data_IF_768046763277
#
_entry.id   IF_768046763277
#
_cell.length_a   1.000
_cell.length_b   1.000
_cell.length_c   1.000
_cell.angle_alpha   90.00
_cell.angle_beta   90.00
_cell.angle_gamma   90.00
#
_symmetry.space_group_name_H-M   'P 1'
#
loop_
_entity.id
_entity.type
_entity.pdbx_description
1 polymer ?
#
# COMPACT_ATOMS: atom_id res chain seq x y z
N UNK A 1 15.94 3.37 -4.24
CA UNK A 1 15.38 4.03 -3.23
C UNK A 1 15.24 5.21 -3.39
N UNK A 2 14.13 6.01 -4.18
CA UNK A 2 13.47 6.70 -5.19
C UNK A 2 12.84 7.78 -5.09
N UNK A 3 11.80 7.03 -4.73
CA UNK A 3 10.10 7.79 -3.86
C UNK A 3 10.22 8.76 -3.14
N UNK A 4 10.94 8.26 -2.10
CA UNK A 4 10.41 9.28 -0.97
C UNK A 4 11.86 10.44 -1.18
N UNK A 5 12.82 10.03 -1.67
CA UNK A 5 14.01 11.11 -2.17
C UNK A 5 12.78 12.31 -2.99
N UNK A 6 12.72 11.59 -4.91
CA UNK A 6 11.77 12.25 -5.05
C UNK A 6 10.74 12.90 -4.70
N UNK A 7 9.55 12.71 -3.45
CA UNK A 7 8.79 13.31 -3.08
C UNK A 7 8.93 14.76 -2.26
N UNK A 8 10.11 14.32 -1.72
CA UNK A 8 10.68 15.95 -0.77
C UNK A 8 11.24 16.61 -1.75
N UNK A 9 11.84 16.18 -3.08
CA UNK A 9 12.69 17.36 -3.81
C UNK A 9 11.02 18.12 -4.39
N UNK A 10 10.00 17.63 -4.63
CA UNK A 10 8.53 18.20 -4.76
C UNK A 10 8.16 19.00 -3.66
N UNK A 11 8.02 18.69 -2.33
CA UNK A 11 8.26 19.27 -1.56
C UNK A 11 8.67 20.34 -1.28
N UNK A 12 10.28 20.45 -1.29
CA UNK A 12 10.82 21.32 -1.64
C UNK A 12 10.70 22.79 -2.82
N UNK A 13 10.24 22.16 -3.64
CA UNK A 13 9.94 22.97 -5.32
C UNK A 13 8.43 23.45 -4.41
N UNK A 14 7.79 23.36 -4.08
CA UNK A 14 6.31 23.33 -3.75
C UNK A 14 6.40 24.32 -2.74
N UNK A 15 7.19 24.44 -1.59
CA UNK A 15 7.58 25.65 -0.65
C UNK A 15 7.92 26.88 -0.96
N UNK A 16 8.81 26.57 -2.18
CA UNK A 16 9.95 27.52 -2.18
C UNK A 16 8.29 28.25 -3.32
N UNK A 17 7.69 27.89 -3.91
CA UNK A 17 6.73 28.27 -4.78
C UNK A 17 5.48 28.71 -4.03
N UNK A 18 4.82 28.25 -2.74
CA UNK A 18 4.09 28.65 -1.86
C UNK A 18 4.74 29.62 -0.96
N UNK A 19 5.74 30.32 -0.44
CA UNK A 19 6.98 31.09 -0.07
C UNK A 19 5.74 31.71 1.82
N UNK A 20 5.06 32.32 1.90
CA UNK A 20 4.36 32.58 3.30
C UNK A 20 3.26 32.00 3.49
N UNK A 21 2.65 31.18 2.07
CA UNK A 21 1.47 30.58 2.40
C UNK A 21 1.59 29.13 2.96
N UNK A 22 3.14 28.64 2.82
CA UNK A 22 3.13 27.46 3.56
C UNK A 22 3.14 27.53 4.82
N UNK A 23 2.59 26.28 5.31
CA UNK A 23 2.66 25.56 6.32
C UNK A 23 3.21 24.89 6.70
N UNK A 24 4.47 24.72 7.73
CA UNK A 24 5.48 24.32 8.23
C UNK A 24 4.70 22.68 8.81
N UNK A 25 5.05 21.79 8.65
CA UNK A 25 3.97 19.95 9.16
C UNK A 25 5.51 19.08 9.12
N UNK A 26 5.51 18.31 9.79
CA UNK A 26 6.42 17.05 9.96
C UNK A 26 5.90 15.92 9.06
N UNK A 27 5.28 16.36 8.05
CA UNK A 27 4.67 15.42 6.67
C UNK A 27 5.70 15.54 5.46
N UNK A 28 5.42 14.17 4.90
CA UNK A 28 6.51 13.98 3.78
C UNK A 28 5.46 14.00 2.71
N UNK A 29 4.46 14.11 2.56
CA UNK A 29 3.06 14.07 1.63
C UNK A 29 2.03 15.11 1.89
N UNK A 30 2.18 16.47 1.48
CA UNK A 30 1.58 17.18 1.59
C UNK A 30 0.41 17.78 0.52
N UNK A 31 -0.10 19.03 0.20
CA UNK A 31 -0.64 19.71 -0.95
C UNK A 31 0.71 20.42 -0.64
N UNK A 32 0.19 21.38 -2.12
CA UNK A 32 0.83 22.66 -2.81
C UNK A 32 1.30 23.54 -1.82
N UNK A 33 0.51 23.26 -0.60
CA UNK A 33 1.06 24.68 0.34
C UNK A 33 1.50 23.69 1.72
N UNK A 34 1.76 22.81 2.06
CA UNK A 34 2.26 22.43 3.05
C UNK A 34 1.20 21.41 4.02
N UNK A 35 -0.18 21.80 3.58
CA UNK A 35 -0.90 21.43 4.47
C UNK A 35 -1.65 19.27 4.23
N UNK A 36 -2.23 18.90 5.61
CA UNK A 36 -2.61 17.40 5.51
C UNK A 36 -3.37 16.89 3.89
N UNK A 37 -3.13 16.51 3.32
CA UNK A 37 -3.97 15.80 2.03
C UNK A 37 -4.96 14.92 2.84
N UNK A 38 -6.57 15.80 2.32
CA UNK A 38 -7.87 15.42 2.50
C UNK A 38 -7.87 13.73 1.92
N UNK A 39 -8.15 12.43 2.76
CA UNK A 39 -8.68 11.27 1.94
C UNK A 39 -9.22 11.18 0.88
N UNK A 40 -10.47 12.50 0.70
CA UNK A 40 -11.25 11.93 -0.58
C UNK A 40 -10.67 12.74 -1.44
N UNK A 41 -9.74 13.63 -1.62
CA UNK A 41 -8.96 14.42 -2.28
C UNK A 41 -7.93 13.02 -2.89
N UNK A 42 -7.13 12.48 -1.93
CA UNK A 42 -6.29 11.02 -2.42
C UNK A 42 -7.17 10.34 -3.25
N UNK A 43 -8.24 9.79 -2.80
CA UNK A 43 -9.31 8.87 -3.19
C UNK A 43 -9.19 9.32 -5.13
N UNK A 44 -10.05 10.86 -5.11
CA UNK A 44 -10.87 11.17 -6.49
C UNK A 44 -8.93 11.29 -7.22
N UNK A 45 -8.44 11.54 -6.74
CA UNK A 45 -6.94 11.35 -7.64
C UNK A 45 -6.28 10.18 -7.97
N UNK A 46 -6.34 9.55 -6.77
CA UNK A 46 -6.09 7.63 -7.43
C UNK A 46 -7.21 7.14 -8.47
N UNK A 47 -8.41 7.39 -8.67
CA UNK A 47 -9.40 7.46 -9.25
C UNK A 47 -8.99 7.60 -10.78
N UNK A 48 -8.75 9.40 -10.61
CA UNK A 48 -7.94 9.79 -11.80
C UNK A 48 -7.03 8.79 -12.68
N UNK A 49 -6.09 8.39 -11.75
CA UNK A 49 -4.97 7.80 -12.25
C UNK A 49 -5.38 6.18 -12.41
N UNK A 50 -6.40 5.63 -12.39
CA UNK A 50 -6.86 4.27 -12.48
C UNK A 50 -6.91 4.66 -14.08
N UNK A 51 -7.93 5.35 -14.58
CA UNK A 51 -8.28 5.65 -15.42
C UNK A 51 -7.47 6.15 -16.52
N UNK A 52 -6.28 7.14 -16.34
CA UNK A 52 -5.43 7.11 -17.24
C UNK A 52 -4.54 6.12 -17.44
N UNK A 53 -4.41 4.88 -16.74
CA UNK A 53 -3.66 3.64 -16.83
C UNK A 53 -4.43 2.68 -17.61
N UNK A 54 -6.00 2.96 -18.14
CA UNK A 54 -6.67 2.28 -18.22
C UNK A 54 -6.80 0.79 -17.71
N UNK A 55 -6.91 1.33 -16.60
CA UNK A 55 -6.90 -0.23 -15.58
C UNK A 55 -8.41 -0.37 -14.66
N UNK A 56 -8.94 -1.22 -14.32
CA UNK A 56 -9.84 -1.17 -13.88
C UNK A 56 -10.06 -0.58 -12.21
N UNK A 57 -11.01 0.44 -11.97
CA UNK A 57 -10.99 1.11 -11.04
C UNK A 57 -11.27 0.54 -9.73
N UNK A 58 -9.78 0.30 -8.83
CA UNK A 58 -9.69 -0.07 -7.63
C UNK A 58 -9.72 1.38 -6.54
N UNK A 59 -9.78 0.79 -5.20
CA UNK A 59 -9.60 1.41 -4.27
C UNK A 59 -8.17 1.59 -3.90
N UNK A 60 -7.53 2.39 -3.06
CA UNK A 60 -6.29 2.45 -2.97
C UNK A 60 -5.97 1.34 -1.46
N UNK A 61 -6.61 0.82 -1.02
CA UNK A 61 -6.49 -0.55 -0.09
C UNK A 61 -6.41 -1.63 -1.20
N UNK A 62 -7.10 -1.67 -2.30
CA UNK A 62 -6.54 -3.02 -3.17
C UNK A 62 -5.44 -2.85 -3.71
N UNK A 63 -4.67 -2.34 -3.50
CA UNK A 63 -3.39 -1.93 -3.83
C UNK A 63 -2.33 -2.38 -3.29
N UNK A 64 -2.64 -2.79 -1.83
CA UNK A 64 -2.32 -3.52 -0.97
C UNK A 64 -2.85 -5.20 -0.92
N UNK A 65 -3.47 -5.59 -1.29
CA UNK A 65 -4.47 -6.94 -1.83
C UNK A 65 -3.75 -7.07 -2.99
N UNK A 66 -3.46 -6.59 -4.01
CA UNK A 66 -2.45 -6.79 -4.88
C UNK A 66 -1.53 -7.28 -4.96
N UNK A 67 -0.98 -6.04 -4.16
CA UNK A 67 0.90 -6.93 -3.40
C UNK A 67 0.69 -8.05 -2.93
N UNK A 68 -0.49 -8.49 -1.97
CA UNK A 68 -0.26 -9.33 -1.55
C UNK A 68 -0.81 -10.62 -2.22
N UNK A 69 -1.31 -10.46 -3.43
CA UNK A 69 -1.67 -11.15 -4.60
C UNK A 69 -0.51 -11.71 -5.16
N UNK A 70 0.41 -10.34 -5.73
CA UNK A 70 1.71 -10.63 -6.37
C UNK A 70 2.50 -11.57 -5.49
N UNK A 71 2.63 -11.52 -4.26
CA UNK A 71 3.71 -12.06 -3.30
C UNK A 71 3.48 -13.14 -2.82
N UNK A 72 1.97 -14.03 -3.32
CA UNK A 72 1.83 -15.17 -3.06
C UNK A 72 1.84 -16.11 -4.13
N UNK A 73 1.88 -15.37 -5.29
CA UNK A 73 2.28 -15.95 -7.27
C UNK A 73 3.41 -15.72 -6.83
N UNK A 74 4.64 -15.43 -6.64
CA UNK A 74 5.71 -15.49 -6.63
C UNK A 74 5.99 -16.68 -5.50
N UNK A 75 5.14 -17.09 -4.78
CA UNK A 75 5.49 -18.08 -3.71
C UNK A 75 6.17 -17.37 -2.51
N UNK A 76 6.42 -16.24 -2.05
CA UNK A 76 7.14 -15.68 -0.88
C UNK A 76 6.02 -16.12 0.02
N UNK A 77 6.66 -17.01 1.15
CA UNK A 77 6.76 -17.35 2.35
C UNK A 77 5.43 -16.54 3.28
N UNK A 78 4.49 -16.90 3.32
CA UNK A 78 3.56 -15.67 4.28
C UNK A 78 3.98 -14.88 5.43
N UNK A 79 4.64 -15.51 6.08
CA UNK A 79 5.39 -15.20 7.58
C UNK A 79 6.18 -13.61 6.91
N UNK A 80 6.98 -13.78 5.74
CA UNK A 80 7.63 -13.08 4.29
C UNK A 80 6.95 -11.41 4.07
N UNK A 81 5.60 -12.21 3.53
CA UNK A 81 4.63 -11.32 3.06
C UNK A 81 4.12 -10.09 4.00
N UNK A 82 4.00 -10.98 5.22
CA UNK A 82 3.07 -10.19 6.49
C UNK A 82 4.30 -9.48 7.15
N UNK A 83 5.47 -9.31 6.80
CA UNK A 83 6.24 -8.13 7.45
C UNK A 83 6.87 -7.25 6.17
N UNK A 84 6.55 -7.66 4.92
CA UNK A 84 6.71 -6.48 4.40
C UNK A 84 5.19 -5.89 4.08
N UNK A 85 4.26 -6.47 4.06
CA UNK A 85 2.98 -5.52 4.05
C UNK A 85 3.03 -5.10 5.53
N UNK A 86 3.52 -5.14 6.16
CA UNK A 86 3.65 -5.11 8.08
C UNK A 86 1.57 -4.95 8.75
N UNK A 87 1.70 -6.03 9.42
CA UNK A 87 0.83 -6.35 10.20
C UNK A 87 -0.62 -6.03 9.27
N UNK A 88 -0.77 -6.34 8.17
CA UNK A 88 -2.32 -6.06 7.51
C UNK A 88 -2.74 -7.06 8.14
N UNK A 89 -4.12 -6.86 8.40
CA UNK A 89 -5.11 -7.90 8.61
C UNK A 89 -5.05 -9.39 8.26
N UNK A 90 -4.64 -10.11 9.09
CA UNK A 90 -3.79 -11.32 8.91
C UNK A 90 -4.72 -12.32 7.77
N UNK A 91 -6.09 -12.07 8.07
CA UNK A 91 -7.01 -12.45 7.47
C UNK A 91 -6.88 -12.70 6.05
N UNK A 92 -6.44 -11.50 5.31
CA UNK A 92 -6.87 -10.63 4.11
C UNK A 92 -5.72 -11.40 3.56
N UNK A 93 -4.23 -11.47 4.04
CA UNK A 93 -3.28 -12.24 3.68
C UNK A 93 -2.84 -13.66 3.32
N UNK A 94 -3.90 -14.34 4.57
CA UNK A 94 -4.11 -15.51 4.50
C UNK A 94 -5.57 -16.08 3.40
N UNK A 95 -5.88 -14.88 3.15
CA UNK A 95 -7.19 -15.75 2.22
C UNK A 95 -6.59 -15.32 0.53
N UNK A 96 -5.96 -14.58 0.75
CA UNK A 96 -5.43 -14.70 -1.06
C UNK A 96 -4.40 -15.70 -1.00
N UNK A 97 -3.68 -16.04 0.02
CA UNK A 97 -2.64 -16.86 -0.24
C UNK A 97 -3.45 -18.24 -0.55
N UNK A 98 -4.45 -18.58 0.12
CA UNK A 98 -4.97 -19.77 -0.08
C UNK A 98 -6.02 -19.73 -1.15
N UNK A 99 -6.30 -18.89 -1.95
CA UNK A 99 -6.37 -19.13 -3.34
C UNK A 99 -5.18 -19.15 -4.52
N UNK A 100 -4.26 -18.64 -4.10
CA UNK A 100 -3.00 -18.70 -5.38
C UNK A 100 -2.21 -19.47 -4.75
N UNK A 101 -1.48 -19.39 -3.75
CA UNK A 101 -0.35 -20.29 -3.22
C UNK A 101 -0.54 -22.02 -3.56
N UNK A 102 0.80 -22.64 -4.28
CA UNK A 102 0.75 -23.95 -4.38
C UNK A 102 0.16 -24.98 -3.59
N UNK A 103 0.08 -26.53 -3.66
CA UNK A 103 -0.31 -27.68 -3.09
C UNK A 103 0.67 -27.83 -2.14
N UNK A 104 1.85 -27.18 -1.77
CA UNK A 104 2.94 -27.16 -1.22
C UNK A 104 3.13 -25.93 0.00
N UNK A 105 2.48 -25.23 -0.50
CA UNK A 105 2.92 -23.86 0.30
C UNK A 105 1.52 -23.90 1.07
N UNK A 106 0.20 -24.31 0.51
CA UNK A 106 -1.11 -24.28 1.00
C UNK A 106 -0.72 -25.85 2.14
N UNK A 107 -0.41 -26.65 1.99
CA UNK A 107 -0.16 -27.23 2.85
C UNK A 107 1.09 -27.07 4.67
N UNK A 108 1.98 -26.27 4.24
CA UNK A 108 2.43 -25.50 4.67
C UNK A 108 1.51 -24.50 5.58
N UNK A 109 0.63 -23.82 5.08
CA UNK A 109 0.32 -23.10 5.50
C UNK A 109 -0.86 -23.67 6.37
N UNK A 110 -1.47 -24.59 6.76
CA UNK A 110 -2.56 -25.24 7.07
C UNK A 110 -2.14 -25.24 8.96
N UNK A 111 -1.40 -25.23 9.83
CA UNK A 111 -0.90 -25.53 10.96
C UNK A 111 -0.96 -24.21 11.41
N UNK A 112 -0.50 -23.28 10.60
CA UNK A 112 -0.09 -21.37 10.77
C UNK A 112 -2.04 -20.74 10.71
N UNK A 113 -2.93 -21.44 10.00
CA UNK A 113 -4.19 -21.00 10.38
C UNK A 113 -4.80 -21.34 11.30
N UNK A 114 -4.34 -22.73 12.08
CA UNK A 114 -5.05 -22.88 13.39
C UNK A 114 -4.62 -22.61 14.48
N UNK A 115 -3.31 -22.09 14.45
CA UNK A 115 -2.59 -21.08 15.32
C UNK A 115 -3.21 -19.84 14.99
N UNK A 116 -3.25 -18.88 14.66
CA UNK A 116 -3.79 -17.73 14.19
C UNK A 116 -5.47 -17.55 15.05
N UNK A 117 -6.12 -18.75 14.58
CA UNK A 117 -7.90 -18.76 15.09
C UNK A 117 -8.18 -19.02 16.30
N UNK A 118 -7.25 -19.70 17.36
CA UNK A 118 -7.03 -20.22 18.31
C UNK A 118 -6.53 -18.64 19.74
N UNK A 119 -6.45 -17.54 19.06
CA UNK A 119 -6.03 -16.79 19.83
C UNK A 119 -6.93 -15.47 20.12
#
# INVERSE_FOLDING_TARGET
MTALKHRLLVQETAREAAGEKWHASDLVFTTKNGKPIEPRNLNRAFEAHCRKAAVPRIRVHDTRHTCASLLAALDVHPRVAMRILRHSQISVTMGVYTQIASPETRRALEPLNQSIDSG
#
